data_IF_088858355319
#
_entry.id   IF_088858355319
#
_cell.length_a   1.000
_cell.length_b   1.000
_cell.length_c   1.000
_cell.angle_alpha   90.00
_cell.angle_beta   90.00
_cell.angle_gamma   90.00
#
_symmetry.space_group_name_H-M   'P 1'
#
loop_
_entity.id
_entity.type
_entity.pdbx_description
1 polymer ?
#
# COMPACT_ATOMS: atom_id res chain seq x y z
N UNK A 1 -45.40 -31.52 0.91
CA UNK A 1 -45.48 -31.12 -0.69
C UNK A 1 -45.52 -30.18 -0.85
N UNK A 2 -44.33 -28.96 -1.33
CA UNK A 2 -44.51 -27.71 -1.67
C UNK A 2 -43.60 -27.72 -2.74
N UNK A 3 -44.94 -27.53 -4.17
CA UNK A 3 -43.88 -27.21 -5.70
C UNK A 3 -44.63 -25.86 -6.08
N UNK A 4 -44.18 -24.88 -6.51
CA UNK A 4 -44.60 -24.06 -7.45
C UNK A 4 -43.80 -23.05 -7.72
N UNK A 5 -42.61 -23.10 -8.49
CA UNK A 5 -42.49 -22.35 -9.95
C UNK A 5 -42.84 -21.09 -9.76
N UNK A 6 -41.92 -19.82 -10.21
CA UNK A 6 -41.57 -19.45 -12.10
C UNK A 6 -40.59 -18.73 -12.18
N UNK A 7 -40.14 -18.98 -13.53
CA UNK A 7 -38.49 -18.56 -13.76
C UNK A 7 -39.08 -16.80 -14.36
N UNK A 8 -37.55 -16.00 -14.51
CA UNK A 8 -37.07 -15.17 -15.24
C UNK A 8 -37.98 -14.41 -16.12
N UNK A 9 -38.15 -13.42 -16.68
CA UNK A 9 -38.07 -12.69 -17.46
C UNK A 9 -37.20 -11.13 -17.72
N UNK A 10 -36.46 -11.25 -18.16
CA UNK A 10 -35.60 -9.53 -18.78
C UNK A 10 -36.24 -8.69 -19.92
N UNK A 11 -36.38 -7.26 -19.61
CA UNK A 11 -36.73 -6.24 -20.57
C UNK A 11 -35.44 -5.48 -20.71
N UNK A 12 -34.70 -5.45 -21.44
CA UNK A 12 -33.92 -3.97 -21.48
C UNK A 12 -34.70 -3.61 -22.51
N UNK A 13 -34.17 -1.94 -23.05
CA UNK A 13 -35.07 -1.51 -24.24
C UNK A 13 -33.82 0.16 -24.08
N UNK A 14 -33.22 0.72 -24.62
CA UNK A 14 -32.68 1.66 -25.22
C UNK A 14 -32.96 2.10 -25.87
N UNK A 15 -33.05 3.71 -25.94
CA UNK A 15 -32.85 4.74 -27.28
C UNK A 15 -33.51 5.89 -27.28
N UNK A 16 -32.37 7.37 -26.69
CA UNK A 16 -31.73 8.10 -27.76
C UNK A 16 -32.03 9.11 -27.94
N UNK A 17 -32.30 10.47 -27.30
CA UNK A 17 -31.87 11.68 -27.81
C UNK A 17 -32.91 13.26 -28.70
N UNK A 18 -32.32 14.18 -28.37
CA UNK A 18 -31.92 15.35 -28.76
C UNK A 18 -32.38 16.46 -28.50
N UNK A 19 -32.15 17.25 -27.75
CA UNK A 19 -32.61 19.31 -28.03
C UNK A 19 -33.18 19.89 -28.06
N UNK A 20 -33.36 20.74 -27.14
CA UNK A 20 -33.67 22.27 -27.90
C UNK A 20 -35.14 22.74 -27.62
N UNK A 21 -35.20 23.59 -26.39
CA UNK A 21 -36.04 24.87 -26.65
C UNK A 21 -36.80 25.72 -25.70
N UNK A 22 -36.25 26.55 -24.61
CA UNK A 22 -37.05 27.64 -24.06
C UNK A 22 -38.60 27.65 -24.44
N UNK A 23 -38.94 28.11 -23.05
CA UNK A 23 -40.50 28.60 -22.60
C UNK A 23 -40.63 29.19 -21.70
N UNK A 24 -40.94 29.92 -20.94
CA UNK A 24 -40.80 31.17 -19.80
C UNK A 24 -42.17 31.03 -19.19
N UNK A 25 -42.57 30.83 -18.11
CA UNK A 25 -43.20 32.04 -17.20
C UNK A 25 -44.57 30.87 -16.55
N UNK A 26 -44.65 30.79 -15.33
CA UNK A 26 -45.70 31.50 -14.33
C UNK A 26 -46.89 30.24 -13.80
N UNK A 27 -47.21 30.67 -12.84
CA UNK A 27 -48.30 30.69 -11.72
C UNK A 27 -48.88 29.20 -11.60
N UNK A 28 -48.55 28.37 -10.81
CA UNK A 28 -48.73 28.10 -9.64
C UNK A 28 -50.92 28.05 -9.39
N UNK A 29 -51.14 26.43 -8.90
CA UNK A 29 -52.43 26.04 -8.07
C UNK A 29 -52.18 24.83 -7.80
N UNK A 30 -51.98 25.22 -6.48
CA UNK A 30 -52.41 23.86 -4.97
C UNK A 30 -52.67 22.32 -5.05
N UNK A 31 -51.74 22.00 -4.07
CA UNK A 31 -52.37 21.37 -3.03
C UNK A 31 -52.43 20.10 -2.79
N UNK A 32 -51.58 19.05 -2.81
CA UNK A 32 -51.32 17.79 -1.97
C UNK A 32 -50.03 17.53 -0.95
N UNK A 33 -50.39 17.12 0.38
CA UNK A 33 -49.67 17.32 1.39
C UNK A 33 -48.40 16.88 1.08
N UNK A 34 -47.32 18.12 1.47
CA UNK A 34 -45.77 17.42 2.11
C UNK A 34 -45.80 16.40 2.99
N UNK A 35 -45.80 15.05 2.44
CA UNK A 35 -45.07 13.99 3.65
C UNK A 35 -44.05 14.88 4.21
N UNK A 36 -43.81 15.09 5.14
CA UNK A 36 -42.62 15.82 5.90
C UNK A 36 -41.72 14.42 5.54
N UNK A 37 -41.04 14.64 4.53
CA UNK A 37 -39.41 13.31 4.70
C UNK A 37 -39.33 14.16 6.20
N UNK A 38 -39.34 12.59 7.18
CA UNK A 38 -38.79 12.77 8.05
C UNK A 38 -36.88 12.44 7.73
N UNK A 39 -36.51 13.57 7.70
CA UNK A 39 -35.16 13.58 7.99
C UNK A 39 -35.15 13.03 9.40
N UNK A 40 -34.63 11.36 9.09
CA UNK A 40 -33.53 11.04 10.80
C UNK A 40 -32.57 11.16 10.77
N UNK A 41 -32.41 12.92 11.52
CA UNK A 41 -30.98 12.89 11.66
C UNK A 41 -31.06 11.60 12.66
N UNK A 42 -30.00 10.77 12.14
CA UNK A 42 -29.63 9.85 13.25
C UNK A 42 -29.15 9.99 14.32
N UNK A 43 -29.61 9.97 15.29
CA UNK A 43 -29.36 10.77 16.72
C UNK A 43 -27.93 10.21 16.87
N UNK A 44 -26.83 11.07 16.81
CA UNK A 44 -25.80 10.66 17.04
C UNK A 44 -25.48 10.75 18.55
N UNK A 45 -25.22 9.60 19.34
CA UNK A 45 -25.15 9.32 20.75
C UNK A 45 -23.66 9.42 20.84
N UNK A 46 -23.27 11.07 20.81
CA UNK A 46 -21.99 11.35 21.03
C UNK A 46 -21.64 11.88 22.29
N UNK A 47 -20.79 11.15 22.86
CA UNK A 47 -20.62 10.91 24.39
C UNK A 47 -19.00 11.85 25.12
N UNK A 48 -19.24 12.70 25.79
CA UNK A 48 -18.22 13.79 25.80
C UNK A 48 -17.48 12.78 26.98
N UNK A 49 -16.04 13.01 26.86
CA UNK A 49 -15.48 12.33 28.04
C UNK A 49 -13.94 12.61 28.98
N UNK A 50 -13.93 12.92 29.84
CA UNK A 50 -12.59 13.46 30.03
C UNK A 50 -11.75 12.94 31.09
N UNK A 51 -11.81 11.73 31.45
CA UNK A 51 -11.63 11.04 32.49
C UNK A 51 -11.18 9.04 31.92
N UNK A 52 -10.79 7.91 32.28
CA UNK A 52 -10.58 7.12 31.91
C UNK A 52 -11.66 5.98 32.35
N UNK A 53 -12.50 6.49 33.28
CA UNK A 53 -13.54 5.92 33.52
C UNK A 53 -14.92 6.34 32.70
N UNK A 54 -15.46 7.74 32.38
CA UNK A 54 -15.98 7.62 31.02
C UNK A 54 -15.86 7.60 29.90
N UNK A 55 -14.21 7.25 29.31
CA UNK A 55 -14.10 6.22 28.16
C UNK A 55 -14.08 5.32 27.99
N UNK A 56 -14.12 4.63 29.56
CA UNK A 56 -14.11 3.24 29.23
C UNK A 56 -15.74 3.08 29.06
N UNK A 57 -16.55 3.31 30.17
CA UNK A 57 -18.07 3.60 29.99
C UNK A 57 -18.60 3.44 28.91
N UNK A 58 -18.52 4.62 27.97
CA UNK A 58 -18.55 4.97 26.72
C UNK A 58 -18.18 3.97 25.62
N UNK A 59 -17.48 3.38 25.34
CA UNK A 59 -16.50 2.58 24.72
C UNK A 59 -17.51 1.13 24.99
N UNK A 60 -17.78 0.76 26.36
CA UNK A 60 -18.67 -0.55 26.59
C UNK A 60 -19.89 -0.47 26.23
N UNK A 61 -20.06 0.63 26.47
CA UNK A 61 -21.93 1.29 25.74
C UNK A 61 -22.49 1.00 23.98
N UNK A 62 -23.07 -0.39 24.16
CA UNK A 62 -23.21 -0.40 22.68
C UNK A 62 -24.12 0.48 22.15
N UNK A 63 -24.98 1.40 22.68
CA UNK A 63 -25.92 2.58 22.48
C UNK A 63 -25.15 4.19 21.71
N UNK A 64 -24.13 4.19 22.35
CA UNK A 64 -22.79 5.37 22.01
C UNK A 64 -22.23 5.01 20.45
N UNK A 65 -22.33 6.11 19.74
CA UNK A 65 -21.96 5.41 18.31
C UNK A 65 -20.37 6.73 18.05
N UNK A 66 -20.22 7.26 18.93
CA UNK A 66 -19.34 8.67 19.15
C UNK A 66 -18.90 8.93 20.32
N UNK A 67 -17.02 8.92 20.32
CA UNK A 67 -16.79 9.69 21.79
C UNK A 67 -15.79 11.07 21.25
N UNK A 68 -16.17 11.85 22.21
CA UNK A 68 -15.46 13.02 22.22
C UNK A 68 -13.94 13.34 23.36
N UNK A 69 -13.25 13.80 23.35
CA UNK A 69 -12.37 13.41 24.19
C UNK A 69 -12.25 14.83 24.51
N UNK A 70 -13.14 15.15 25.49
CA UNK A 70 -12.51 17.14 26.49
C UNK A 70 -11.60 16.94 27.48
N UNK A 71 -10.47 16.25 27.55
CA UNK A 71 -9.44 16.29 28.78
C UNK A 71 -8.98 14.54 28.31
N UNK A 72 -7.32 14.46 29.22
CA UNK A 72 -6.30 13.68 28.93
C UNK A 72 -7.13 12.76 29.36
N UNK A 73 -6.72 11.48 28.45
CA UNK A 73 -7.36 9.64 28.70
C UNK A 73 -6.13 9.37 29.12
N UNK A 74 -5.87 8.29 30.22
CA UNK A 74 -4.73 7.54 30.43
C UNK A 74 -5.49 5.95 30.93
N UNK A 75 -4.77 5.41 30.11
CA UNK A 75 -5.04 3.71 30.74
C UNK A 75 -4.48 3.08 31.58
N UNK A 76 -5.47 2.76 32.73
CA UNK A 76 -4.76 2.24 33.61
C UNK A 76 -5.09 0.55 34.10
N UNK A 77 -5.67 0.10 32.32
CA UNK A 77 -5.66 -1.70 32.21
C UNK A 77 -6.22 -1.54 30.66
N UNK A 78 -6.32 -2.90 30.56
CA UNK A 78 -6.90 -2.98 29.23
C UNK A 78 -8.44 -2.93 29.07
N UNK A 79 -9.15 -2.15 27.65
CA UNK A 79 -10.22 -1.85 28.13
C UNK A 79 -10.94 -3.01 27.35
N UNK A 80 -11.34 -4.02 26.98
CA UNK A 80 -11.79 -5.04 26.80
C UNK A 80 -13.30 -5.37 27.20
N UNK A 81 -14.24 -6.15 26.02
CA UNK A 81 -15.41 -6.53 25.96
C UNK A 81 -16.45 -5.01 25.02
N UNK A 82 -15.30 -4.76 24.04
CA UNK A 82 -16.43 -3.53 23.18
C UNK A 82 -16.86 -4.12 22.50
N UNK A 83 -18.56 -3.84 22.25
CA UNK A 83 -19.54 -4.31 21.33
C UNK A 83 -18.92 -4.36 19.74
N UNK A 84 -19.47 -5.47 18.77
CA UNK A 84 -19.35 -4.73 17.32
C UNK A 84 -20.41 -4.17 17.39
N UNK A 85 -19.36 -2.88 17.11
CA UNK A 85 -20.56 -1.72 16.57
C UNK A 85 -19.68 -0.51 15.94
N UNK A 86 -20.68 0.38 14.95
CA UNK A 86 -19.06 1.70 14.36
C UNK A 86 -19.63 2.20 15.76
N UNK A 87 -18.33 2.78 15.64
CA UNK A 87 -17.85 3.88 16.82
C UNK A 87 -16.40 4.47 16.13
N UNK A 88 -17.30 6.07 16.48
CA UNK A 88 -15.94 7.34 15.78
C UNK A 88 -15.26 7.61 17.64
N UNK A 89 -14.13 7.79 17.95
CA UNK A 89 -13.43 8.64 18.97
C UNK A 89 -12.68 9.55 17.96
N UNK A 90 -13.30 10.99 18.40
CA UNK A 90 -12.68 12.12 17.89
C UNK A 90 -12.40 12.59 19.61
N UNK A 91 -10.55 12.40 19.01
CA UNK A 91 -9.69 13.04 19.84
C UNK A 91 -9.41 14.12 20.31
N UNK A 92 -9.93 15.17 19.77
CA UNK A 92 -9.59 16.85 19.33
C UNK A 92 -8.36 17.20 19.88
N UNK A 93 -7.38 16.41 19.66
CA UNK A 93 -6.03 16.58 19.65
C UNK A 93 -5.52 18.19 18.95
N UNK A 94 -6.42 19.01 18.46
CA UNK A 94 -6.43 20.24 18.47
C UNK A 94 -6.63 21.36 19.80
N UNK A 95 -7.20 20.79 20.66
CA UNK A 95 -7.71 21.33 22.20
C UNK A 95 -6.46 20.90 23.10
N UNK A 96 -5.65 20.07 22.31
CA UNK A 96 -4.24 19.67 22.95
C UNK A 96 -4.63 18.53 24.22
N UNK A 97 -5.61 17.97 23.90
CA UNK A 97 -6.14 16.34 24.49
C UNK A 97 -5.39 15.10 23.99
N UNK A 98 -4.55 14.24 24.65
CA UNK A 98 -3.53 13.32 24.46
C UNK A 98 -4.38 11.81 24.75
N UNK A 99 -4.56 10.74 24.30
CA UNK A 99 -4.58 9.72 25.15
C UNK A 99 -3.51 8.58 25.00
N UNK A 100 -2.96 8.65 26.31
CA UNK A 100 -2.01 7.65 27.00
C UNK A 100 -2.59 6.37 26.79
N UNK A 101 -2.55 5.59 26.35
CA UNK A 101 -2.88 3.91 26.14
C UNK A 101 -1.62 3.01 26.65
N UNK A 102 -0.69 3.70 27.02
CA UNK A 102 1.13 3.13 27.73
C UNK A 102 1.09 1.64 27.02
N UNK A 103 1.06 0.64 27.72
CA UNK A 103 1.36 -0.60 27.64
C UNK A 103 0.04 -0.84 27.35
N UNK A 104 -1.44 -0.26 27.32
CA UNK A 104 -2.94 -1.34 27.38
C UNK A 104 -3.15 -1.23 26.10
N UNK A 105 -4.14 -2.05 25.96
CA UNK A 105 -4.92 -1.41 24.16
C UNK A 105 -6.50 -1.84 24.23
N UNK A 106 -7.30 -1.08 23.66
CA UNK A 106 -8.93 -1.58 23.45
C UNK A 106 -8.87 -2.73 23.07
N UNK A 107 -9.82 -3.53 23.11
CA UNK A 107 -9.72 -5.14 23.01
C UNK A 107 -11.14 -4.68 21.98
N UNK A 108 -11.84 -4.81 20.81
CA UNK A 108 -12.85 -5.57 20.01
C UNK A 108 -13.33 -6.64 20.04
N UNK A 109 -14.31 -7.05 20.60
CA UNK A 109 -15.54 -8.53 21.34
C UNK A 109 -15.24 -9.39 19.45
N UNK A 110 -14.83 -10.17 19.51
CA UNK A 110 -14.78 -10.96 17.94
C UNK A 110 -16.38 -11.23 17.80
N UNK A 111 -16.82 -11.25 16.79
CA UNK A 111 -18.11 -11.29 16.36
C UNK A 111 -17.92 -12.50 15.44
N UNK A 112 -19.06 -13.33 15.77
CA UNK A 112 -18.78 -15.34 15.05
C UNK A 112 -18.57 -14.85 13.38
N UNK A 113 -17.62 -15.62 12.94
CA UNK A 113 -17.46 -16.22 11.69
C UNK A 113 -18.90 -16.21 10.54
N UNK A 114 -20.10 -16.59 11.13
CA UNK A 114 -21.00 -15.75 9.80
C UNK A 114 -21.06 -14.79 8.94
N UNK A 115 -20.89 -14.34 9.02
CA UNK A 115 -21.18 -13.17 8.31
C UNK A 115 -19.57 -13.07 6.96
N UNK A 116 -18.69 -14.32 7.09
CA UNK A 116 -18.19 -14.55 5.35
C UNK A 116 -18.37 -14.64 4.07
N UNK A 117 -19.97 -14.30 3.76
CA UNK A 117 -20.59 -14.33 3.01
C UNK A 117 -22.15 -12.60 3.10
N UNK A 118 -21.64 -12.02 4.09
CA UNK A 118 -23.03 -11.32 4.36
C UNK A 118 -22.47 -9.75 5.74
N UNK A 119 -22.18 -8.77 5.40
CA UNK A 119 -22.33 -7.77 6.05
C UNK A 119 -21.27 -7.13 6.22
N UNK A 120 -20.98 -5.73 5.83
CA UNK A 120 -19.72 -5.26 6.18
C UNK A 120 -18.89 -5.31 7.42
N UNK A 121 -17.95 -5.41 7.94
CA UNK A 121 -17.11 -5.22 9.09
C UNK A 121 -17.43 -3.87 9.75
N UNK A 122 -17.63 -3.97 11.12
CA UNK A 122 -18.06 -2.99 12.09
C UNK A 122 -16.54 -1.52 11.63
N UNK A 123 -16.55 -0.63 11.58
CA UNK A 123 -15.47 0.69 11.95
C UNK A 123 -15.14 1.19 13.21
N UNK A 124 -14.24 0.79 13.65
CA UNK A 124 -13.49 1.19 15.00
C UNK A 124 -12.69 3.06 14.28
N UNK A 125 -13.04 3.95 14.12
CA UNK A 125 -12.99 5.04 13.28
C UNK A 125 -12.02 6.39 14.62
N UNK A 126 -10.76 6.35 14.44
CA UNK A 126 -9.98 7.38 15.23
C UNK A 126 -9.92 8.71 14.67
N UNK A 127 -9.91 9.65 14.21
CA UNK A 127 -10.42 11.17 14.02
C UNK A 127 -9.64 12.11 15.08
N UNK A 128 -8.90 12.87 14.76
CA UNK A 128 -8.27 13.97 14.87
C UNK A 128 -7.30 13.36 16.88
N UNK A 129 -6.59 12.63 16.47
CA UNK A 129 -6.15 12.26 17.71
C UNK A 129 -4.77 11.89 17.94
N UNK A 130 -4.46 12.03 19.38
CA UNK A 130 -2.81 12.14 19.81
C UNK A 130 -3.01 11.55 20.57
N UNK A 131 -1.78 9.81 20.39
CA UNK A 131 -1.65 8.91 21.16
C UNK A 131 -0.60 8.45 21.43
N UNK A 132 -0.85 8.18 22.66
CA UNK A 132 0.79 7.45 22.84
C UNK A 132 0.99 6.15 23.69
N UNK A 133 1.23 5.36 23.33
CA UNK A 133 1.73 4.11 24.04
C UNK A 133 3.09 3.40 24.28
N UNK A 134 3.24 3.00 25.31
CA UNK A 134 4.15 2.42 25.74
C UNK A 134 5.10 1.04 24.25
N UNK A 135 6.27 2.19 24.13
CA UNK A 135 7.14 1.39 22.79
C UNK A 135 7.30 0.09 23.25
N UNK A 136 7.74 -0.53 24.52
CA UNK A 136 7.50 -2.00 24.67
C UNK A 136 6.92 -3.16 24.14
N UNK A 137 5.00 -2.67 24.12
CA UNK A 137 4.80 -3.56 23.97
C UNK A 137 2.94 -3.15 23.70
N UNK A 138 3.08 -1.31 23.69
CA UNK A 138 1.59 -0.81 23.81
C UNK A 138 1.27 -0.51 22.12
N UNK A 139 -0.30 -1.09 22.18
CA UNK A 139 -0.76 -0.87 21.33
C UNK A 139 -2.37 -0.27 21.25
N UNK A 140 -2.84 0.53 20.16
CA UNK A 140 -4.08 1.09 20.79
C UNK A 140 -5.18 0.50 20.18
N UNK A 141 -5.16 -0.21 19.53
CA UNK A 141 -6.46 -1.00 19.32
C UNK A 141 -6.03 -2.79 18.46
N UNK A 142 -6.98 -3.51 19.70
CA UNK A 142 -6.76 -4.63 18.83
C UNK A 142 -8.51 -5.42 18.43
N UNK A 143 -8.86 -6.35 17.39
CA UNK A 143 -9.61 -6.73 16.82
C UNK A 143 -9.51 -7.94 17.83
N UNK A 144 -10.50 -8.26 18.32
CA UNK A 144 -10.77 -9.84 18.59
C UNK A 144 -10.31 -9.89 20.27
N UNK A 145 -10.04 -11.28 20.76
CA UNK A 145 -8.75 -11.13 22.27
C UNK A 145 -7.47 -11.67 22.17
N UNK A 146 -7.11 -11.92 21.15
CA UNK A 146 -5.58 -12.34 20.74
C UNK A 146 -4.97 -12.17 19.98
N UNK A 147 -3.44 -12.29 20.15
CA UNK A 147 -2.31 -12.40 19.19
C UNK A 147 -2.01 -12.83 17.77
N UNK A 148 -3.55 -13.61 17.16
CA UNK A 148 -3.47 -14.54 16.20
C UNK A 148 -4.59 -13.89 15.39
N UNK A 149 -5.01 -15.03 13.97
CA UNK A 149 -6.30 -14.76 13.08
C UNK A 149 -7.44 -14.43 13.97
N UNK A 150 -8.01 -13.91 15.16
CA UNK A 150 -9.08 -13.87 15.96
C UNK A 150 -10.12 -12.37 15.76
N UNK A 151 -9.59 -11.81 14.91
CA UNK A 151 -9.66 -10.09 14.74
C UNK A 151 -11.01 -10.10 13.45
N UNK A 152 -11.80 -10.69 13.77
CA UNK A 152 -13.23 -10.74 13.02
C UNK A 152 -14.09 -9.51 13.00
N UNK A 153 -14.67 -9.02 12.35
CA UNK A 153 -15.77 -8.10 12.50
C UNK A 153 -15.08 -6.54 12.96
N UNK A 154 -14.20 -6.13 12.96
CA UNK A 154 -13.12 -4.98 12.88
C UNK A 154 -12.43 -4.64 11.78
N UNK A 155 -13.13 -3.41 11.28
CA UNK A 155 -11.86 -2.68 10.47
C UNK A 155 -11.92 -1.61 11.19
N UNK A 156 -10.74 -0.76 11.09
CA UNK A 156 -10.22 0.35 11.25
C UNK A 156 -9.94 1.65 10.74
N UNK A 157 -10.25 2.80 10.91
CA UNK A 157 -10.46 4.14 9.91
C UNK A 157 -9.68 5.05 10.62
N UNK A 158 -8.34 5.66 10.39
CA UNK A 158 -7.79 6.28 11.07
C UNK A 158 -7.93 8.00 10.02
N UNK A 159 -8.01 9.01 10.57
CA UNK A 159 -7.92 10.22 9.98
C UNK A 159 -7.35 11.58 11.04
N UNK A 160 -6.23 12.15 10.21
CA UNK A 160 -5.39 12.90 10.88
C UNK A 160 -4.75 12.72 12.12
N UNK A 161 -4.52 11.58 12.58
CA UNK A 161 -4.02 10.34 14.10
C UNK A 161 -2.07 10.67 14.13
N UNK A 162 -1.61 11.55 15.05
CA UNK A 162 -0.69 10.79 15.37
C UNK A 162 -0.50 10.13 16.63
N UNK A 163 0.25 8.73 16.44
CA UNK A 163 0.62 7.64 17.19
C UNK A 163 2.23 7.38 17.44
N UNK A 164 2.39 7.46 18.34
CA UNK A 164 3.46 6.64 18.62
C UNK A 164 3.75 5.80 19.85
N UNK A 165 4.19 4.53 19.46
CA UNK A 165 3.97 3.24 20.77
C UNK A 165 4.66 2.09 19.80
N UNK A 166 4.52 0.52 20.19
CA UNK A 166 4.99 -0.26 19.86
C UNK A 166 4.46 -1.21 18.28
N UNK A 167 3.21 -1.21 18.47
CA UNK A 167 2.06 -1.20 17.06
C UNK A 167 0.54 0.00 16.95
N UNK A 168 0.44 0.24 16.51
CA UNK A 168 -0.77 1.23 16.48
C UNK A 168 -1.70 0.06 16.44
N UNK A 169 -2.08 -0.93 15.32
CA UNK A 169 -3.52 -1.21 15.19
C UNK A 169 -3.12 -2.91 15.32
N UNK A 170 -3.87 -4.20 15.36
CA UNK A 170 -3.92 -5.54 15.21
C UNK A 170 -5.50 -5.48 14.87
N UNK A 171 -5.24 -6.00 13.77
CA UNK A 171 -6.55 -6.12 12.88
C UNK A 171 -5.92 -7.33 11.98
N UNK A 172 -5.69 -8.39 11.98
CA UNK A 172 -5.63 -9.86 10.85
C UNK A 172 -6.48 -9.76 9.87
N UNK A 173 -7.34 -9.82 10.47
CA UNK A 173 -8.76 -9.83 9.77
C UNK A 173 -9.92 -8.62 8.60
N UNK A 174 -9.11 -7.82 9.15
CA UNK A 174 -9.31 -6.22 8.82
C UNK A 174 -8.64 -5.44 8.12
N UNK A 175 -9.66 -4.48 7.89
CA UNK A 175 -8.99 -3.41 6.67
C UNK A 175 -8.43 -2.15 7.46
N UNK A 176 -6.84 -1.89 7.21
CA UNK A 176 -7.31 -0.18 7.91
C UNK A 176 -7.09 0.73 6.82
N UNK A 177 -7.89 1.68 7.20
CA UNK A 177 -8.08 3.18 6.04
C UNK A 177 -7.18 4.21 6.71
N UNK A 178 -6.16 5.00 5.95
CA UNK A 178 -5.81 5.95 6.31
C UNK A 178 -6.61 7.04 5.54
N UNK A 179 -6.63 8.20 6.19
CA UNK A 179 -7.44 9.42 5.45
C UNK A 179 -6.72 10.81 6.15
N UNK A 180 -6.77 12.05 5.39
CA UNK A 180 -6.18 13.17 6.08
C UNK A 180 -4.73 13.09 5.96
N UNK A 181 -4.19 13.61 7.62
CA UNK A 181 -2.36 13.55 7.29
C UNK A 181 -2.45 12.87 8.70
N UNK A 182 -1.37 11.72 8.65
CA UNK A 182 -1.58 10.63 9.52
C UNK A 182 0.16 10.42 9.95
N UNK A 183 0.42 10.83 11.42
CA UNK A 183 2.10 10.20 11.46
C UNK A 183 1.65 9.06 12.64
N UNK A 184 2.55 8.04 12.48
CA UNK A 184 2.29 6.58 12.99
C UNK A 184 4.00 5.96 13.24
N UNK A 185 4.54 6.22 14.52
CA UNK A 185 5.83 5.81 14.90
C UNK A 185 5.83 4.65 15.60
N UNK A 186 6.36 3.58 15.15
CA UNK A 186 6.27 2.47 16.04
C UNK A 186 7.58 1.79 16.41
N UNK A 187 7.96 0.96 17.38
CA UNK A 187 9.12 0.31 17.87
C UNK A 187 8.98 -0.85 16.58
N UNK A 188 8.11 -1.34 16.84
CA UNK A 188 7.90 -2.71 15.73
C UNK A 188 7.24 -2.42 14.55
N UNK A 189 5.70 -3.19 14.04
CA UNK A 189 4.93 -3.03 13.11
C UNK A 189 4.03 -1.60 13.48
N UNK A 190 3.87 -0.64 12.20
CA UNK A 190 2.61 0.40 12.27
C UNK A 190 1.72 -0.29 12.67
N UNK A 191 1.27 -1.70 11.70
CA UNK A 191 -0.03 -2.34 11.69
C UNK A 191 0.47 -3.79 11.62
N UNK A 192 -0.77 -4.66 12.02
CA UNK A 192 -0.87 -6.10 11.40
C UNK A 192 -2.64 -6.02 11.02
N UNK A 193 -2.77 -6.61 9.41
CA UNK A 193 -3.86 -6.01 9.03
C UNK A 193 -4.19 -7.11 7.92
N UNK A 194 -5.33 -7.29 6.98
CA UNK A 194 -5.69 -8.36 5.77
C UNK A 194 -5.20 -7.21 4.66
N UNK A 195 -6.02 -6.22 4.96
CA UNK A 195 -6.47 -4.98 3.75
C UNK A 195 -5.98 -4.15 4.35
N UNK A 196 -4.80 -3.04 3.22
CA UNK A 196 -4.32 -1.29 3.90
C UNK A 196 -4.83 -0.44 2.74
N UNK A 197 -5.79 0.84 2.93
CA UNK A 197 -6.23 1.62 2.25
C UNK A 197 -5.43 2.89 2.90
N UNK A 198 -4.76 3.56 1.71
CA UNK A 198 -4.15 5.07 1.91
C UNK A 198 -5.50 5.91 1.00
N UNK A 199 -6.47 6.73 1.63
CA UNK A 199 -7.48 7.31 0.80
C UNK A 199 -6.99 8.24 -0.21
N UNK A 200 -7.65 9.27 -0.94
CA UNK A 200 -7.81 9.76 -1.99
C UNK A 200 -7.29 11.17 -1.02
N UNK A 201 -6.02 11.77 -1.86
CA UNK A 201 -5.01 13.10 -1.11
C UNK A 201 -4.68 12.91 0.29
N UNK A 202 -4.79 11.72 0.67
CA UNK A 202 -3.93 11.74 1.93
C UNK A 202 -2.41 11.70 2.26
N UNK A 203 -2.15 12.11 3.19
CA UNK A 203 -1.11 12.00 3.41
C UNK A 203 -0.41 11.28 4.85
N UNK A 204 0.27 10.38 4.51
CA UNK A 204 0.82 9.48 5.90
C UNK A 204 2.31 9.80 5.73
N UNK A 205 2.81 9.45 6.82
CA UNK A 205 4.22 9.31 7.26
C UNK A 205 4.15 8.19 8.76
N UNK A 206 4.84 7.62 8.11
CA UNK A 206 5.46 6.36 8.93
C UNK A 206 6.62 5.81 9.20
N UNK A 207 7.06 5.76 10.35
CA UNK A 207 8.23 4.98 11.04
C UNK A 207 8.02 3.52 11.51
N UNK A 208 8.41 2.51 11.09
CA UNK A 208 8.19 1.32 11.75
C UNK A 208 9.78 0.65 12.39
N UNK A 209 9.85 -0.46 13.19
CA UNK A 209 10.99 -0.74 13.80
C UNK A 209 12.60 0.05 14.36
N UNK A 210 11.70 1.22 14.83
CA UNK A 210 12.60 2.61 15.60
C UNK A 210 13.85 1.85 15.99
N UNK A 211 13.55 0.49 17.23
CA UNK A 211 14.26 0.43 18.37
C UNK A 211 15.14 -0.80 18.45
N UNK A 212 14.75 -1.85 17.82
CA UNK A 212 15.23 -3.08 17.52
C UNK A 212 15.73 -3.70 16.29
N UNK A 213 16.57 -4.44 16.91
CA UNK A 213 17.24 -5.52 15.73
C UNK A 213 16.76 -6.54 15.87
N UNK A 214 15.09 -6.51 15.66
CA UNK A 214 13.99 -7.22 15.25
C UNK A 214 14.00 -7.19 13.91
N UNK A 215 13.92 -8.01 13.07
CA UNK A 215 12.94 -8.43 11.90
C UNK A 215 11.77 -7.59 11.83
N UNK A 216 11.41 -6.58 11.72
CA UNK A 216 10.07 -6.23 11.54
C UNK A 216 9.56 -5.73 9.88
N UNK A 217 8.50 -5.62 9.47
CA UNK A 217 7.93 -4.38 8.28
C UNK A 217 7.36 -3.28 8.81
N UNK A 218 6.82 -2.78 8.35
CA UNK A 218 6.20 -1.45 8.34
C UNK A 218 4.34 -2.28 8.67
N UNK A 219 4.33 -2.91 7.92
CA UNK A 219 2.71 -3.56 7.71
C UNK A 219 2.48 -4.89 7.43
N UNK A 220 2.16 -5.65 8.60
CA UNK A 220 1.89 -7.21 8.31
C UNK A 220 0.71 -7.98 7.61
N UNK A 221 0.68 -8.66 6.69
CA UNK A 221 -0.19 -9.08 6.23
C UNK A 221 -0.48 -10.45 6.65
N UNK A 222 -0.68 -10.82 7.96
CA UNK A 222 -1.25 -11.96 9.05
C UNK A 222 -2.70 -12.38 8.95
N UNK A 223 -3.98 -12.05 7.94
CA UNK A 223 -4.79 -12.33 8.09
C UNK A 223 -5.04 -13.66 7.67
N UNK A 224 -5.96 -14.67 8.09
CA UNK A 224 -6.27 -16.03 7.39
C UNK A 224 -6.05 -16.04 6.23
N UNK A 225 -6.18 -17.18 5.56
CA UNK A 225 -6.44 -17.75 4.00
C UNK A 225 -7.71 -17.34 3.64
N UNK A 226 -8.35 -17.04 2.36
CA UNK A 226 -9.57 -16.96 2.21
C UNK A 226 -10.03 -18.36 0.84
N UNK A 227 -10.51 -18.75 1.52
CA UNK A 227 -10.83 -20.00 0.35
C UNK A 227 -9.19 -21.31 0.07
N UNK A 228 -8.48 -20.86 1.04
CA UNK A 228 -7.30 -20.99 0.58
C UNK A 228 -6.56 -20.43 0.02
N UNK A 229 -6.34 -18.98 0.02
CA UNK A 229 -5.61 -17.66 -0.83
C UNK A 229 -5.37 -17.10 0.02
N UNK A 230 -3.87 -16.06 -0.16
CA UNK A 230 -3.60 -15.13 0.41
C UNK A 230 -4.13 -13.99 -0.57
N UNK A 231 -5.26 -12.90 0.35
CA UNK A 231 -6.03 -12.06 -0.53
C UNK A 231 -5.92 -11.16 0.06
N UNK A 232 -4.42 -10.39 0.50
CA UNK A 232 -4.75 -9.51 1.35
C UNK A 232 -4.07 -8.19 -0.24
N UNK A 233 -4.21 -7.00 0.10
CA UNK A 233 -4.24 -5.98 -1.29
C UNK A 233 -3.79 -4.19 -0.25
N UNK A 234 -2.75 -3.91 -0.68
CA UNK A 234 -2.74 -2.75 -0.91
C UNK A 234 -3.18 -1.39 -1.46
N UNK A 235 -3.97 -0.33 -1.32
CA UNK A 235 -4.95 0.21 -2.45
C UNK A 235 -4.44 1.44 -1.58
N UNK A 236 -3.24 2.43 -2.59
CA UNK A 236 -2.80 3.86 -2.56
C UNK A 236 -3.91 4.84 -3.46
N UNK A 237 -4.58 5.61 -3.07
CA UNK A 237 -5.48 6.54 -3.69
C UNK A 237 -5.35 7.43 -4.32
N UNK A 238 -5.66 7.54 -5.21
CA UNK A 238 -5.31 8.99 -6.32
C UNK A 238 -4.86 10.31 -5.45
N UNK A 239 -3.69 10.88 -5.78
CA UNK A 239 -2.94 12.66 -4.90
C UNK A 239 -2.16 11.77 -3.44
N UNK A 240 -2.25 10.74 -3.49
CA UNK A 240 -1.77 10.49 -1.64
C UNK A 240 -0.24 10.40 -1.82
N UNK A 241 -0.06 10.64 -0.64
CA UNK A 241 1.40 10.62 -0.25
C UNK A 241 1.64 9.71 1.13
N UNK A 242 2.26 8.29 0.34
CA UNK A 242 2.75 7.81 1.57
C UNK A 242 4.82 7.40 1.77
N UNK A 243 4.96 8.30 2.85
CA UNK A 243 5.86 8.08 3.04
C UNK A 243 6.36 7.11 4.30
N UNK A 244 7.31 6.02 4.14
CA UNK A 244 7.41 4.86 5.04
C UNK A 244 8.99 4.73 5.65
N UNK A 245 9.16 4.59 6.19
CA UNK A 245 10.57 4.57 7.14
C UNK A 245 10.80 3.47 7.90
N UNK A 246 11.56 2.04 7.50
CA UNK A 246 11.84 1.03 8.43
C UNK A 246 13.18 1.09 8.55
N UNK A 247 13.48 1.71 10.07
CA UNK A 247 14.56 1.65 11.03
C UNK A 247 14.92 0.14 11.21
N UNK A 248 16.21 0.59 12.05
CA UNK A 248 17.35 1.52 12.17
C UNK A 248 17.70 1.95 11.08
N UNK A 249 18.81 3.32 11.42
CA UNK A 249 19.58 3.85 9.91
C UNK A 249 20.52 2.94 10.58
N UNK A 250 20.67 1.53 10.31
CA UNK A 250 21.88 0.50 10.66
C UNK A 250 21.98 0.02 9.05
N UNK A 251 23.19 -0.29 8.34
CA UNK A 251 23.28 -1.21 7.56
C UNK A 251 23.64 -2.55 7.50
N UNK A 252 23.67 -2.97 8.66
CA UNK A 252 24.17 -4.37 9.84
C UNK A 252 23.16 -5.59 9.41
N UNK A 253 21.74 -5.09 9.80
CA UNK A 253 21.14 -5.88 9.73
C UNK A 253 19.96 -6.13 9.42
N UNK A 254 19.33 -7.15 8.53
CA UNK A 254 18.06 -7.40 7.89
C UNK A 254 17.12 -7.07 8.51
N UNK A 255 15.75 -6.03 7.82
CA UNK A 255 14.75 -5.93 8.28
C UNK A 255 13.50 -6.28 7.04
N UNK A 256 12.44 -6.29 7.39
CA UNK A 256 11.36 -7.04 6.74
C UNK A 256 11.06 -5.73 5.50
N UNK A 257 10.06 -5.72 4.29
CA UNK A 257 9.75 -4.87 3.59
C UNK A 257 8.61 -4.23 4.13
N UNK A 258 8.09 -3.02 3.53
CA UNK A 258 6.76 -2.39 3.92
C UNK A 258 5.43 -3.21 4.17
N UNK A 259 5.39 -3.71 3.40
CA UNK A 259 4.20 -4.89 3.18
C UNK A 259 5.27 -5.98 3.68
N UNK A 260 4.50 -6.90 3.84
CA UNK A 260 5.23 -8.61 4.50
C UNK A 260 3.68 -9.20 4.52
N UNK A 261 4.20 -10.36 4.14
CA UNK A 261 3.44 -11.87 3.80
C UNK A 261 2.33 -12.09 2.97
N UNK A 262 1.06 -12.01 3.40
CA UNK A 262 -0.22 -12.30 2.73
C UNK A 262 -0.55 -11.20 1.48
N UNK A 263 0.48 -10.60 1.62
CA UNK A 263 -0.05 -9.36 0.69
C UNK A 263 0.33 -10.25 -1.32
N UNK A 264 -0.88 -9.67 -1.84
CA UNK A 264 -0.32 -9.95 -3.45
C UNK A 264 -0.28 -9.48 -4.38
N UNK A 265 -1.19 -7.66 -4.06
CA UNK A 265 -1.63 -6.81 -4.78
C UNK A 265 -1.60 -5.16 -4.28
N UNK A 266 -0.79 -4.61 -4.93
CA UNK A 266 -0.18 -3.38 -4.26
C UNK A 266 -0.83 -2.01 -5.93
N UNK A 267 -1.32 -1.50 -5.45
CA UNK A 267 -1.98 -0.38 -6.45
C UNK A 267 -1.75 0.83 -6.28
N UNK A 268 -1.27 1.66 -6.92
CA UNK A 268 -0.55 2.93 -6.68
C UNK A 268 -1.41 3.65 -7.46
N UNK A 269 -2.10 4.39 -7.13
CA UNK A 269 -3.24 5.62 -7.65
C UNK A 269 -2.64 6.68 -8.99
N UNK A 270 -3.21 7.32 -9.72
CA UNK A 270 -3.24 8.20 -10.13
C UNK A 270 -2.54 9.29 -9.63
N UNK A 271 -1.36 10.16 -10.17
CA UNK A 271 -0.75 10.98 -9.16
C UNK A 271 -0.16 10.90 -7.74
N UNK A 272 -0.43 9.33 -7.59
CA UNK A 272 -0.21 9.05 -6.23
C UNK A 272 1.62 8.81 -5.86
N UNK A 273 1.92 8.95 -4.59
CA UNK A 273 3.26 8.75 -3.84
C UNK A 273 3.49 8.15 -3.40
N UNK A 274 4.39 6.94 -3.39
CA UNK A 274 4.95 5.65 -2.52
C UNK A 274 6.18 6.04 -2.44
N UNK A 275 6.91 6.46 -1.36
CA UNK A 275 8.28 6.79 -1.16
C UNK A 275 8.62 5.56 0.28
N UNK A 276 9.53 4.51 0.16
CA UNK A 276 9.93 3.52 1.29
C UNK A 276 11.74 3.64 1.22
N UNK A 277 12.20 4.25 2.27
CA UNK A 277 13.47 4.10 3.00
C UNK A 277 13.63 2.64 4.15
N UNK A 278 14.08 1.87 3.65
CA UNK A 278 14.10 0.93 4.52
C UNK A 278 16.21 0.11 4.56
N UNK A 279 15.98 -0.29 6.13
CA UNK A 279 17.52 -0.75 6.12
C UNK A 279 18.07 -1.59 5.10
N UNK A 280 17.31 -2.58 5.13
CA UNK A 280 17.40 -3.78 3.89
C UNK A 280 16.73 -3.69 2.83
N UNK A 281 15.75 -4.63 2.74
CA UNK A 281 14.49 -4.62 1.63
C UNK A 281 13.59 -3.79 2.14
N UNK A 282 13.29 -2.58 1.04
CA UNK A 282 12.57 -2.01 1.06
C UNK A 282 10.67 -2.43 0.47
N UNK A 283 10.82 -3.14 -0.67
CA UNK A 283 9.71 -4.32 -1.30
C UNK A 283 9.91 -5.33 -1.27
N UNK A 284 9.00 -6.48 -1.31
CA UNK A 284 9.32 -7.87 -1.48
C UNK A 284 7.98 -8.57 -1.95
N UNK A 285 7.91 -9.21 -2.89
CA UNK A 285 6.97 -10.41 -2.93
C UNK A 285 7.64 -11.78 -2.33
N UNK A 286 7.00 -12.38 -1.24
CA UNK A 286 7.30 -13.60 -0.75
C UNK A 286 7.30 -15.31 -1.70
N UNK A 287 7.93 -15.92 -1.46
CA UNK A 287 7.70 -17.48 -2.13
C UNK A 287 6.65 -17.96 -1.68
N UNK A 288 5.35 -18.10 -1.85
CA UNK A 288 4.15 -18.75 -1.62
C UNK A 288 3.55 -19.63 -2.62
N UNK A 289 2.86 -20.61 -2.38
CA UNK A 289 2.05 -21.36 -3.08
C UNK A 289 0.71 -21.12 -3.80
N UNK A 290 0.09 -20.08 -2.40
CA UNK A 290 -1.30 -19.98 -1.87
C UNK A 290 -2.00 -18.35 -2.17
N UNK A 291 -0.83 -17.68 -3.08
CA UNK A 291 -1.38 -16.39 -3.27
C UNK A 291 -2.60 -16.89 -4.61
N UNK A 292 -3.92 -15.90 -4.22
CA UNK A 292 -4.97 -15.80 -4.99
C UNK A 292 -4.56 -15.49 -6.59
N UNK A 293 -3.79 -14.71 -6.83
CA UNK A 293 -3.83 -14.25 -8.15
C UNK A 293 -2.20 -14.55 -8.18
N UNK A 294 -1.31 -14.29 -9.21
CA UNK A 294 -0.24 -13.42 -9.51
C UNK A 294 0.24 -12.26 -8.94
N UNK A 295 1.09 -11.74 -7.85
CA UNK A 295 1.13 -10.96 -7.70
C UNK A 295 2.00 -9.60 -8.28
N UNK A 296 1.20 -8.71 -7.24
CA UNK A 296 1.54 -7.39 -9.24
C UNK A 296 1.48 -5.97 -8.28
N UNK A 297 2.41 -5.07 -7.93
CA UNK A 297 2.74 -3.89 -8.09
C UNK A 297 2.25 -3.20 -9.36
N UNK A 298 1.31 -2.47 -9.42
CA UNK A 298 0.27 -1.38 -10.64
C UNK A 298 0.62 0.03 -9.99
N UNK A 299 1.35 0.67 -10.65
CA UNK A 299 1.49 1.82 -11.04
C UNK A 299 0.95 3.02 -12.17
N UNK A 300 -0.07 3.37 -11.79
CA UNK A 300 -0.64 4.02 -12.44
C UNK A 300 -0.55 5.34 -13.11
N UNK A 301 -1.27 6.21 -13.91
CA UNK A 301 -0.99 6.99 -14.60
C UNK A 301 0.18 8.33 -13.85
N UNK A 302 0.88 8.82 -13.90
CA UNK A 302 1.93 9.91 -13.36
C UNK A 302 2.50 9.28 -11.95
N UNK A 303 2.16 8.60 -11.36
CA UNK A 303 2.13 7.55 -10.02
C UNK A 303 3.47 8.00 -10.16
N UNK A 304 4.60 8.07 -8.48
CA UNK A 304 5.66 7.90 -8.59
C UNK A 304 5.78 6.83 -7.25
N UNK A 305 6.81 6.14 -7.55
CA UNK A 305 7.49 4.82 -6.60
C UNK A 305 8.43 4.84 -6.51
N UNK A 306 9.14 4.91 -5.16
CA UNK A 306 10.65 5.15 -4.78
C UNK A 306 10.67 3.83 -3.73
N UNK A 307 11.52 2.87 -3.61
CA UNK A 307 12.14 1.90 -2.76
C UNK A 307 13.51 2.37 -3.13
N UNK A 308 14.26 2.72 -2.20
CA UNK A 308 15.54 2.97 -1.26
C UNK A 308 15.82 1.82 -0.03
N UNK A 309 16.58 1.11 -0.41
CA UNK A 309 17.38 0.03 0.39
C UNK A 309 18.68 0.68 0.47
N UNK A 310 19.18 0.53 1.96
CA UNK A 310 20.15 0.70 2.52
C UNK A 310 21.22 -0.16 2.66
N UNK A 311 21.05 -1.68 1.72
CA UNK A 311 22.08 -2.56 1.61
C UNK A 311 22.03 -3.36 3.27
N UNK A 312 21.48 -2.77 4.39
CA UNK A 312 21.39 -3.90 5.72
C UNK A 312 21.70 -5.10 5.41
N UNK A 313 22.45 -6.43 5.85
CA UNK A 313 22.92 -7.18 5.79
C UNK A 313 23.06 -7.75 4.49
N UNK A 314 23.62 -7.03 3.52
CA UNK A 314 23.74 -7.25 1.69
C UNK A 314 22.68 -7.56 1.73
N UNK A 315 21.46 -7.32 1.62
CA UNK A 315 20.33 -7.75 0.89
C UNK A 315 19.80 -6.01 0.29
N UNK A 316 19.22 -7.23 -1.03
CA UNK A 316 18.63 -6.03 -2.33
C UNK A 316 17.35 -5.28 -1.79
N UNK A 317 17.69 -4.34 -2.53
CA UNK A 317 16.25 -3.24 -1.89
C UNK A 317 14.71 -3.49 -2.54
N UNK A 318 14.65 -4.84 -3.99
CA UNK A 318 13.69 -5.11 -4.01
C UNK A 318 14.00 -6.75 -4.00
N UNK A 319 12.70 -7.36 -3.72
CA UNK A 319 13.00 -9.24 -3.96
C UNK A 319 11.36 -9.90 -4.47
N UNK A 320 11.70 -10.01 -5.69
CA UNK A 320 10.55 -10.52 -6.37
C UNK A 320 10.64 -12.38 -6.95
N UNK A 321 10.64 -13.01 -5.31
CA UNK A 321 10.63 -14.26 -5.05
C UNK A 321 8.97 -15.14 -5.90
N UNK A 322 8.16 -14.92 -6.10
CA UNK A 322 7.04 -15.60 -6.15
C UNK A 322 7.44 -15.79 -8.12
N UNK A 323 6.89 -16.80 -8.56
CA UNK A 323 6.77 -17.42 -9.60
C UNK A 323 5.62 -16.39 -10.63
N UNK A 324 5.99 -15.66 -11.56
CA UNK A 324 5.69 -14.74 -12.77
C UNK A 324 4.84 -13.28 -12.07
N UNK A 325 5.54 -12.72 -10.85
CA UNK A 325 5.57 -11.56 -10.01
C UNK A 325 5.43 -10.26 -11.20
N UNK A 326 4.08 -9.68 -11.45
CA UNK A 326 4.42 -8.91 -12.18
C UNK A 326 4.64 -7.00 -11.36
N UNK A 327 5.94 -5.99 -12.29
CA UNK A 327 5.42 -4.80 -12.34
C UNK A 327 5.20 -4.20 -13.02
N UNK A 328 3.86 -3.32 -12.91
CA UNK A 328 3.11 -2.49 -14.25
C UNK A 328 3.33 -1.18 -13.87
N UNK A 329 3.83 -0.36 -14.91
CA UNK A 329 3.87 0.92 -15.59
C UNK A 329 3.35 1.36 -16.02
N UNK A 330 1.90 2.22 -16.16
CA UNK A 330 0.84 2.96 -16.55
C UNK A 330 1.80 4.20 -17.50
N UNK A 331 1.08 4.54 -18.10
CA UNK A 331 1.78 5.92 -19.13
C UNK A 331 2.35 7.17 -18.22
N UNK A 332 3.53 7.55 -18.38
CA UNK A 332 3.92 9.00 -17.54
C UNK A 332 4.37 8.33 -16.02
N UNK A 333 4.73 7.18 -15.74
CA UNK A 333 4.70 6.41 -13.98
C UNK A 333 5.83 6.44 -13.88
N UNK A 334 6.71 6.66 -12.57
CA UNK A 334 7.91 6.84 -12.23
C UNK A 334 8.00 5.47 -11.05
N UNK A 335 9.08 4.59 -11.65
CA UNK A 335 9.61 3.36 -10.68
C UNK A 335 11.05 3.93 -10.20
N UNK A 336 11.53 4.25 -9.11
CA UNK A 336 12.67 4.41 -8.80
C UNK A 336 13.11 3.04 -7.63
N UNK A 337 14.22 2.49 -7.78
CA UNK A 337 14.76 1.43 -6.96
C UNK A 337 16.27 1.88 -6.85
N UNK A 338 16.38 1.98 -5.59
CA UNK A 338 17.97 2.12 -5.36
C UNK A 338 18.49 1.04 -4.32
N UNK A 339 19.25 0.67 -4.57
CA UNK A 339 20.04 -0.30 -3.39
C UNK A 339 21.66 -0.21 -3.34
N UNK A 340 22.05 -0.66 -2.00
CA UNK A 340 23.39 -0.45 -1.89
C UNK A 340 24.43 -1.81 -1.49
N UNK A 341 23.87 -2.76 -2.07
CA UNK A 341 24.11 -4.06 -2.03
C UNK A 341 25.13 -5.00 -2.53
N UNK A 342 26.34 -5.48 -2.65
CA UNK A 342 26.49 -6.19 -3.07
C UNK A 342 26.20 -7.34 -3.49
N UNK A 343 25.30 -8.07 -3.79
CA UNK A 343 24.43 -8.68 -4.17
C UNK A 343 23.09 -8.69 -5.26
N UNK A 344 23.44 -7.61 -5.52
CA UNK A 344 22.16 -6.83 -6.91
C UNK A 344 21.13 -6.04 -5.79
N UNK A 345 20.37 -5.30 -6.41
CA UNK A 345 19.52 -3.92 -6.10
C UNK A 345 18.16 -4.84 -5.90
N UNK A 346 17.89 -5.89 -6.91
CA UNK A 346 16.71 -6.56 -7.38
C UNK A 346 16.64 -7.90 -6.98
N UNK A 347 16.28 -8.41 -6.15
CA UNK A 347 16.70 -10.24 -6.58
C UNK A 347 14.99 -10.73 -7.27
N UNK A 348 15.56 -11.72 -7.92
CA UNK A 348 13.82 -12.69 -8.78
C UNK A 348 14.55 -13.62 -8.68
N UNK A 349 13.77 -14.81 -8.10
CA UNK A 349 14.03 -16.41 -7.88
C UNK A 349 12.86 -16.82 -8.40
N UNK A 350 13.03 -18.03 -8.70
CA UNK A 350 11.99 -19.03 -9.47
C UNK A 350 11.06 -19.04 -10.70
N UNK A 351 12.40 -18.10 -11.69
CA UNK A 351 11.76 -18.38 -13.26
C UNK A 351 10.59 -16.64 -13.07
N UNK A 352 10.80 -15.90 -13.75
CA UNK A 352 10.14 -14.54 -14.14
C UNK A 352 9.69 -13.81 -13.41
N UNK A 353 10.57 -12.74 -13.13
CA UNK A 353 9.72 -11.62 -12.79
C UNK A 353 9.32 -10.44 -14.07
N UNK A 354 8.13 -10.14 -14.34
CA UNK A 354 8.36 -9.31 -14.94
C UNK A 354 7.89 -7.37 -14.74
N UNK A 355 8.74 -6.72 -15.25
CA UNK A 355 8.32 -5.37 -15.47
C UNK A 355 7.93 -5.14 -17.15
N UNK A 356 6.43 -4.51 -17.23
CA UNK A 356 5.98 -4.17 -18.05
C UNK A 356 5.70 -1.96 -17.96
N UNK A 357 6.55 -1.63 -18.48
CA UNK A 357 6.72 -0.50 -19.13
C UNK A 357 5.55 -0.04 -20.53
N UNK A 358 4.15 0.71 -19.93
CA UNK A 358 3.62 1.31 -21.00
C UNK A 358 3.53 2.51 -21.10
N UNK A 359 4.59 3.42 -22.11
CA UNK A 359 5.12 4.97 -22.15
C UNK A 359 5.11 5.52 -20.48
N UNK A 360 6.15 4.57 -20.14
CA UNK A 360 6.55 4.72 -18.72
C UNK A 360 7.57 6.09 -18.68
N UNK A 361 7.52 7.01 -17.78
CA UNK A 361 8.05 7.98 -17.90
C UNK A 361 9.94 7.77 -17.10
N UNK A 362 9.53 6.85 -16.03
CA UNK A 362 10.63 6.44 -15.69
C UNK A 362 10.52 5.15 -15.10
N UNK A 363 12.13 3.92 -15.82
CA UNK A 363 12.24 3.24 -14.55
C UNK A 363 13.72 3.62 -14.24
N UNK A 364 14.06 4.03 -13.20
CA UNK A 364 15.33 4.35 -12.86
C UNK A 364 16.19 2.96 -11.69
N UNK A 365 17.29 2.13 -11.96
CA UNK A 365 17.43 1.18 -11.25
C UNK A 365 18.79 1.72 -11.00
N UNK A 366 19.36 1.47 -9.56
CA UNK A 366 20.75 1.93 -9.38
C UNK A 366 21.31 1.15 -7.91
N UNK A 367 22.68 0.86 -8.58
CA UNK A 367 23.43 0.37 -6.87
C UNK A 367 24.05 1.58 -6.09
N UNK A 368 24.46 1.47 -5.68
CA UNK A 368 25.07 2.36 -4.85
C UNK A 368 26.53 2.30 -4.60
N UNK A 369 26.70 0.71 -4.24
CA UNK A 369 27.67 -0.03 -4.39
C UNK A 369 28.75 0.04 -5.29
N UNK A 370 29.71 0.17 -5.36
CA UNK A 370 30.57 -0.08 -6.29
C UNK A 370 31.07 -1.26 -6.82
N UNK A 371 31.15 -1.36 -7.99
CA UNK A 371 31.42 -3.04 -8.89
C UNK A 371 30.07 -4.14 -8.57
N UNK A 372 29.28 -3.77 -7.45
CA UNK A 372 28.17 -4.65 -7.61
C UNK A 372 26.67 -4.57 -9.05
N UNK A 373 26.36 -5.85 -8.84
CA UNK A 373 25.31 -5.97 -10.21
C UNK A 373 24.13 -5.18 -9.94
N UNK A 374 23.43 -5.08 -10.27
CA UNK A 374 21.63 -4.58 -10.55
C UNK A 374 20.81 -5.40 -10.27
N UNK A 375 20.66 -6.73 -10.69
CA UNK A 375 19.84 -8.22 -10.55
C UNK A 375 21.07 -9.08 -10.23
N UNK A 376 20.47 -10.01 -9.47
CA UNK A 376 20.51 -11.34 -8.87
C UNK A 376 19.03 -12.34 -9.27
N UNK A 377 19.43 -13.02 -9.98
CA UNK A 377 18.16 -13.81 -10.17
C UNK A 377 18.21 -15.20 -11.24
N UNK A 378 17.43 -15.82 -11.57
CA UNK A 378 17.27 -16.73 -12.94
C UNK A 378 16.62 -16.00 -13.71
N UNK A 379 15.57 -15.36 -13.46
CA UNK A 379 14.75 -14.64 -14.79
C UNK A 379 14.66 -13.26 -14.58
N UNK A 380 14.46 -12.58 -15.04
CA UNK A 380 13.59 -11.03 -15.05
C UNK A 380 13.84 -10.53 -16.21
N UNK A 381 12.36 -10.32 -16.58
CA UNK A 381 11.96 -9.81 -17.75
C UNK A 381 11.68 -8.36 -18.09
N UNK A 382 11.94 -7.89 -18.46
CA UNK A 382 12.36 -6.28 -18.71
C UNK A 382 11.24 -5.98 -20.35
N UNK A 383 10.17 -5.66 -20.06
CA UNK A 383 9.18 -5.07 -21.74
C UNK A 383 8.77 -3.99 -21.47
N UNK A 384 9.27 -3.16 -22.61
CA UNK A 384 9.15 -1.59 -22.84
C UNK A 384 8.37 -1.05 -23.99
N UNK A 385 7.24 -0.39 -24.11
CA UNK A 385 6.75 -0.11 -24.95
C UNK A 385 6.35 1.73 -25.03
N UNK A 386 6.65 2.47 -25.98
CA UNK A 386 6.80 4.08 -26.01
C UNK A 386 7.96 4.43 -25.45
N UNK A 387 9.45 3.55 -24.86
CA UNK A 387 10.52 3.85 -24.60
C UNK A 387 11.31 4.69 -26.11
N UNK A 388 12.05 5.85 -25.26
CA UNK A 388 12.68 6.28 -26.28
C UNK A 388 14.18 6.30 -26.00
N UNK A 389 14.79 6.75 -24.71
CA UNK A 389 16.02 6.75 -24.45
C UNK A 389 16.51 5.92 -22.88
N UNK A 390 17.42 4.94 -23.59
CA UNK A 390 17.86 4.58 -22.27
C UNK A 390 19.24 4.86 -21.50
N UNK A 391 19.59 5.35 -20.76
CA UNK A 391 20.49 5.73 -20.16
C UNK A 391 21.42 5.09 -19.25
N UNK A 392 22.96 4.89 -19.13
CA UNK A 392 23.68 4.16 -18.49
C UNK A 392 24.62 4.77 -17.64
N UNK A 393 25.06 3.81 -16.42
CA UNK A 393 26.36 4.67 -15.82
C UNK A 393 27.42 3.59 -15.95
N UNK A 394 28.54 3.53 -15.25
CA UNK A 394 29.29 3.10 -14.78
C UNK A 394 29.31 2.23 -13.22
N UNK A 395 29.54 0.85 -12.56
CA UNK A 395 29.60 0.30 -11.98
C UNK A 395 30.19 1.32 -10.49
N UNK A 396 30.50 2.42 -10.57
CA UNK A 396 30.98 3.40 -10.08
C UNK A 396 30.52 3.63 -8.59
N UNK A 397 29.39 3.66 -8.31
CA UNK A 397 28.72 3.17 -7.25
C UNK A 397 28.32 4.89 -6.62
N UNK A 398 27.98 5.34 -5.21
CA UNK A 398 27.26 6.00 -4.74
C UNK A 398 25.99 6.91 -5.67
N UNK A 399 26.07 8.44 -5.81
CA UNK A 399 24.68 8.71 -6.64
C UNK A 399 24.70 8.97 -7.58
N UNK A 400 25.77 8.78 -8.38
CA UNK A 400 26.09 8.81 -10.34
C UNK A 400 24.96 9.75 -10.84
N UNK A 401 25.65 11.41 -10.87
CA UNK A 401 25.81 12.07 -11.26
C UNK A 401 25.11 12.17 -13.07
N UNK A 402 24.22 12.73 -13.36
CA UNK A 402 23.83 12.60 -14.84
C UNK A 402 25.70 13.23 -15.98
N UNK A 403 26.16 14.18 -15.07
CA UNK A 403 27.34 14.03 -15.75
C UNK A 403 28.18 12.94 -16.47
N UNK A 404 28.15 11.83 -15.62
CA UNK A 404 28.34 10.29 -16.15
C UNK A 404 27.93 9.47 -16.67
N UNK A 405 27.10 9.57 -17.08
CA UNK A 405 26.44 8.80 -18.65
C UNK A 405 27.78 8.13 -19.27
N UNK A 406 27.48 7.09 -19.28
CA UNK A 406 28.14 5.93 -19.94
C UNK A 406 27.86 5.78 -21.42
N UNK A 407 27.00 5.40 -21.46
CA UNK A 407 26.05 4.57 -22.96
C UNK A 407 24.66 5.51 -22.71
N UNK A 408 24.26 5.93 -23.86
CA UNK A 408 23.16 6.04 -24.18
C UNK A 408 22.32 5.42 -25.36
N UNK A 409 21.27 5.06 -25.58
CA UNK A 409 20.49 3.98 -26.26
C UNK A 409 19.35 4.63 -26.53
N UNK A 410 19.33 5.30 -28.47
CA UNK A 410 17.86 5.69 -28.47
C UNK A 410 17.09 4.72 -29.43
N UNK A 411 16.06 5.23 -29.62
CA UNK A 411 14.66 4.63 -30.85
C UNK A 411 14.49 3.12 -30.08
N UNK A 412 14.27 3.29 -29.15
CA UNK A 412 13.75 1.89 -28.46
C UNK A 412 12.31 1.69 -28.00
N UNK A 413 11.93 2.28 -28.69
CA UNK A 413 10.10 2.73 -28.82
C UNK A 413 9.55 1.00 -28.58
N UNK A 414 9.77 -0.07 -28.92
CA UNK A 414 10.04 -1.41 -28.69
C UNK A 414 11.21 -1.77 -28.32
N UNK A 415 11.39 -2.49 -26.74
CA UNK A 415 12.40 -2.89 -25.99
C UNK A 415 11.85 -4.03 -25.45
N UNK A 416 12.66 -5.30 -25.19
CA UNK A 416 12.55 -6.47 -24.48
C UNK A 416 13.93 -7.25 -24.08
N UNK A 417 14.14 -7.22 -23.06
CA UNK A 417 15.05 -7.87 -22.90
C UNK A 417 15.44 -9.16 -21.16
N UNK A 418 15.86 -10.02 -21.30
CA UNK A 418 15.60 -10.71 -19.81
C UNK A 418 17.44 -10.47 -19.55
N UNK A 419 17.14 -10.24 -18.46
CA UNK A 419 18.48 -10.31 -17.21
C UNK A 419 18.21 -11.44 -16.58
N UNK A 420 19.41 -11.87 -16.17
CA UNK A 420 19.67 -13.65 -15.68
C UNK A 420 19.84 -14.74 -16.22
N UNK A 421 20.63 -15.46 -15.63
CA UNK A 421 20.65 -17.22 -16.64
C UNK A 421 19.73 -18.01 -16.22
N UNK A 422 19.02 -18.44 -17.62
CA UNK A 422 18.20 -19.43 -17.39
C UNK A 422 19.62 -21.01 -17.55
N UNK A 423 19.06 -21.11 -16.02
CA UNK A 423 20.15 -22.21 -15.61
C UNK A 423 20.81 -22.59 -14.87
N UNK A 424 20.98 -23.18 -13.62
CA UNK A 424 22.02 -23.76 -12.39
C UNK A 424 23.15 -22.59 -11.39
N UNK A 425 23.37 -20.93 -12.35
CA UNK A 425 24.15 -20.31 -12.03
C UNK A 425 23.99 -18.96 -11.28
N UNK A 426 24.01 -19.68 -9.95
CA UNK A 426 23.46 -18.91 -8.85
C UNK A 426 24.17 -17.08 -8.52
N UNK A 427 25.34 -17.08 -9.33
CA UNK A 427 26.18 -16.06 -9.37
C UNK A 427 26.10 -15.18 -10.59
N UNK A 428 26.06 -13.70 -10.36
CA UNK A 428 25.89 -12.83 -11.59
C UNK A 428 24.74 -12.94 -12.14
N UNK A 429 24.70 -11.10 -12.58
CA UNK A 429 24.19 -10.54 -13.67
C UNK A 429 24.46 -10.82 -15.36
N UNK A 430 23.96 -11.82 -15.85
CA UNK A 430 24.55 -12.18 -17.56
C UNK A 430 23.19 -11.54 -18.43
N UNK A 431 23.65 -10.46 -19.13
CA UNK A 431 21.99 -10.19 -20.26
C UNK A 431 22.27 -11.57 -21.23
N UNK A 432 20.83 -11.68 -21.16
CA UNK A 432 20.68 -12.31 -22.43
C UNK A 432 19.48 -11.77 -23.50
N UNK A 433 19.82 -12.01 -24.74
CA UNK A 433 19.19 -10.85 -26.04
C UNK A 433 17.89 -9.97 -25.55
N UNK A 434 18.32 -9.48 -26.61
CA UNK A 434 17.33 -8.04 -26.27
C UNK A 434 16.95 -8.09 -28.04
N UNK A 435 15.59 -7.37 -27.80
CA UNK A 435 14.76 -7.93 -28.43
C UNK A 435 14.19 -6.37 -28.91
N UNK A 436 14.52 -5.18 -29.85
CA UNK A 436 14.07 -4.17 -30.53
C UNK A 436 14.41 -3.66 -31.74
N UNK A 437 13.86 -2.31 -31.59
CA UNK A 437 13.75 -1.33 -33.14
C UNK A 437 15.31 -1.50 -33.46
N UNK A 438 15.94 -0.90 -32.52
CA UNK A 438 17.28 -0.42 -32.98
C UNK A 438 18.51 -1.44 -32.51
N UNK A 439 19.33 -1.60 -33.71
CA UNK A 439 20.33 -2.56 -33.66
C UNK A 439 21.42 -2.19 -32.57
N UNK A 440 21.84 -0.88 -32.40
CA UNK A 440 22.90 -0.27 -31.36
C UNK A 440 22.40 -1.32 -30.09
N UNK A 441 21.60 -1.06 -29.44
CA UNK A 441 20.88 -1.48 -28.42
C UNK A 441 20.76 -2.60 -28.57
N UNK A 442 20.64 -3.33 -29.24
CA UNK A 442 20.17 -4.60 -29.22
C UNK A 442 22.11 -5.90 -29.44
N UNK A 443 23.02 -4.88 -29.98
CA UNK A 443 24.05 -5.71 -30.03
C UNK A 443 25.49 -5.24 -28.57
N UNK A 444 24.65 -3.93 -27.96
CA UNK A 444 25.37 -3.46 -26.81
C UNK A 444 24.98 -2.93 -25.78
N UNK A 445 24.00 -3.19 -25.47
CA UNK A 445 22.83 -3.32 -24.19
C UNK A 445 22.94 -4.25 -23.12
N UNK A 446 24.06 -4.32 -22.33
CA UNK A 446 24.32 -5.42 -21.50
C UNK A 446 24.38 -4.85 -19.36
N UNK A 447 23.02 -5.37 -19.31
CA UNK A 447 22.67 -5.23 -17.74
C UNK A 447 24.09 -5.18 -16.86
N UNK A 448 25.04 -6.19 -17.31
CA UNK A 448 26.23 -6.55 -16.50
C UNK A 448 27.04 -5.47 -16.36
N UNK A 449 26.81 -4.69 -17.20
CA UNK A 449 27.94 -3.40 -17.27
C UNK A 449 27.57 -2.03 -16.62
N UNK A 450 26.89 -2.47 -16.28
CA UNK A 450 25.94 -0.93 -15.48
C UNK A 450 25.77 -1.12 -14.14
N UNK A 451 26.10 0.10 -13.56
CA UNK A 451 25.60 0.08 -11.70
C UNK A 451 24.43 1.42 -11.66
N UNK A 452 24.26 1.71 -12.69
CA UNK A 452 22.88 2.41 -13.16
C UNK A 452 22.22 2.13 -14.30
N UNK A 453 21.08 2.03 -14.47
CA UNK A 453 20.27 2.42 -15.93
C UNK A 453 19.19 2.67 -15.55
N UNK A 454 18.83 3.67 -16.57
CA UNK A 454 17.13 4.27 -16.35
C UNK A 454 16.87 4.29 -17.82
N UNK A 455 14.89 3.82 -17.80
CA UNK A 455 14.51 4.16 -19.37
C UNK A 455 13.72 4.74 -19.27
N UNK A 456 13.53 5.56 -20.06
CA UNK A 456 12.49 7.07 -20.32
C UNK A 456 11.58 7.25 -21.52
N UNK A 457 10.30 7.28 -21.58
CA UNK A 457 9.43 7.14 -22.49
C UNK A 457 9.89 8.23 -23.34
N UNK A 458 9.47 8.72 -25.11
CA UNK A 458 9.58 9.60 -25.75
C UNK A 458 8.71 10.33 -25.74
N UNK A 459 9.37 11.34 -25.53
CA UNK A 459 8.30 12.84 -25.79
C UNK A 459 7.02 12.92 -27.04
N UNK A 460 6.60 11.36 -27.48
CA UNK A 460 4.84 11.58 -27.89
C UNK A 460 4.08 11.88 -27.43
N UNK A 461 3.35 13.17 -27.76
CA UNK A 461 1.80 13.00 -27.33
C UNK A 461 1.42 11.97 -28.21
N UNK A 462 0.65 11.63 -26.58
CA UNK A 462 -0.13 10.29 -27.04
C UNK A 462 -1.81 10.92 -27.77
N UNK A 463 -1.44 10.94 -29.24
CA UNK A 463 -2.65 11.41 -30.42
C UNK A 463 -2.02 11.96 -31.48
N UNK A 464 -1.39 11.08 -32.25
CA UNK A 464 -1.21 11.53 -33.87
C UNK A 464 -2.09 10.15 -34.31
N UNK A 465 -3.30 10.63 -34.45
CA UNK A 465 -4.10 9.67 -35.25
C UNK A 465 -3.72 10.25 -37.07
N UNK A 466 -3.49 9.51 -38.04
CA UNK A 466 -2.77 9.67 -38.74
C UNK A 466 -2.55 8.61 -39.91
N UNK A 467 -3.69 8.04 -40.94
CA UNK A 467 -4.34 7.77 -41.89
C UNK A 467 -3.68 6.41 -42.61
#
# INVERSE_FOLDING_TARGET
>A
MKSNITKKLVVAGLSVSLLGGIGLNSTAIFGLPQTAGIEVEAATNAKEVKNIAQFEEALQNASVTEISVKGNIKFTKNITNIPARDLTINGNKEDGYTIDSGRFSIYGKNSSLKAANAGENNTFSIVNADIVGAQTDGRFFTGGSGNGPSSYGWDVYAKDVKYEGARFVHLSEGKLTFDGKNEINTRAENAWVHDLEFKEDSEYNGQAAMKDHGQFSAFYFNGRLVDGEATGKVDIGRDAKVNVKISPQSDVNYYYPVFYDKVYQVNVGEDAKLDVDAAGVAFQFIPRADYKNIPSLNLSYNSKVKFNGRGGGKYQAMKLQQYGTQINQDDSSELAIYGNSANGVIESIYEYAGFNLYQASNLDIANKKANAPLFRGDRTFIQGYGLDTIYTWNKDGGNYPNETIKDTFTGNDYFNTYVGLGGDAKNNDVSAEVFGSSEETRENFQTVNYGRVVFKAGSGEPGGTGK
#
